data_IF_424251604181
#
_entry.id   IF_424251604181
#
_cell.length_a   1.000
_cell.length_b   1.000
_cell.length_c   1.000
_cell.angle_alpha   90.00
_cell.angle_beta   90.00
_cell.angle_gamma   90.00
#
_symmetry.space_group_name_H-M   'P 1'
#
loop_
_entity.id
_entity.type
_entity.pdbx_description
1 polymer ?
#
# COMPACT_ATOMS: atom_id res chain seq x y z
N UNK A 1 5.48 15.70 -28.88
CA UNK A 1 5.87 16.10 -27.47
C UNK A 1 5.40 15.32 -26.35
N UNK A 2 4.20 15.25 -26.40
CA UNK A 2 3.22 15.33 -25.18
C UNK A 2 3.72 13.30 -24.77
N UNK A 3 4.03 13.16 -25.47
CA UNK A 3 4.33 11.02 -25.68
C UNK A 3 5.61 11.16 -24.56
N UNK A 4 6.68 12.23 -25.28
CA UNK A 4 8.15 12.07 -24.80
C UNK A 4 7.65 12.53 -23.58
N UNK A 5 7.03 13.48 -22.99
CA UNK A 5 7.28 14.18 -21.59
C UNK A 5 6.25 12.63 -20.47
N UNK A 6 5.58 11.71 -20.99
CA UNK A 6 4.47 10.83 -20.21
C UNK A 6 5.86 9.61 -19.99
N UNK A 7 6.23 9.91 -20.87
CA UNK A 7 7.25 8.42 -21.28
C UNK A 7 8.08 8.40 -19.91
N UNK A 8 9.14 10.06 -19.80
CA UNK A 8 9.68 10.96 -19.12
C UNK A 8 9.45 10.27 -17.73
N UNK A 9 8.59 11.29 -17.71
CA UNK A 9 7.88 10.70 -15.89
C UNK A 9 7.79 9.24 -15.31
N UNK A 10 6.73 8.44 -16.04
CA UNK A 10 7.11 6.71 -15.99
C UNK A 10 8.74 6.42 -15.75
N UNK A 11 9.60 6.88 -16.27
CA UNK A 11 10.73 6.64 -16.04
C UNK A 11 11.39 7.05 -14.65
N UNK A 12 10.73 8.53 -14.63
CA UNK A 12 11.22 8.85 -13.19
C UNK A 12 10.27 8.16 -11.99
N UNK A 13 9.18 8.24 -11.87
CA UNK A 13 8.97 7.01 -10.86
C UNK A 13 9.22 5.73 -10.62
N UNK A 14 9.74 5.05 -11.86
CA UNK A 14 10.22 3.60 -11.96
C UNK A 14 11.76 3.62 -10.60
N UNK A 15 12.58 4.43 -11.25
CA UNK A 15 13.75 4.98 -11.10
C UNK A 15 13.42 5.52 -9.34
N UNK A 16 12.68 6.26 -9.33
CA UNK A 16 12.38 6.68 -7.74
C UNK A 16 11.97 5.21 -6.46
N UNK A 17 11.10 4.48 -7.47
CA UNK A 17 10.41 3.65 -6.64
C UNK A 17 11.47 2.62 -6.47
N UNK A 18 12.22 2.39 -7.18
CA UNK A 18 13.67 1.29 -7.05
C UNK A 18 14.50 1.80 -5.99
N UNK A 19 14.65 2.91 -6.11
CA UNK A 19 15.76 3.81 -5.15
C UNK A 19 15.53 3.87 -3.88
N UNK A 20 13.90 4.28 -3.66
CA UNK A 20 13.58 4.29 -2.49
C UNK A 20 13.82 3.09 -1.29
N UNK A 21 13.46 2.02 -2.35
CA UNK A 21 13.01 0.59 -1.76
C UNK A 21 14.77 0.20 -1.22
N UNK A 22 15.37 0.58 -2.15
CA UNK A 22 17.21 0.14 -1.66
C UNK A 22 17.83 0.93 -0.57
N UNK A 23 17.21 2.31 -0.95
CA UNK A 23 17.84 3.10 0.19
C UNK A 23 17.35 3.71 0.90
N UNK A 24 15.90 4.08 1.03
CA UNK A 24 14.67 4.52 1.69
C UNK A 24 14.61 5.89 0.80
N UNK A 25 13.49 6.37 1.34
CA UNK A 25 12.89 7.55 0.70
C UNK A 25 14.00 9.03 2.01
N UNK A 26 14.31 8.83 2.41
CA UNK A 26 15.18 9.74 3.08
C UNK A 26 17.29 9.42 2.51
N UNK A 27 17.33 7.84 2.02
CA UNK A 27 18.21 7.73 1.80
C UNK A 27 18.45 8.74 0.41
N UNK A 28 17.48 8.76 -0.64
CA UNK A 28 17.25 8.72 -2.02
C UNK A 28 17.19 10.36 -2.10
N UNK A 29 17.99 11.13 -3.00
CA UNK A 29 17.82 12.77 -3.70
C UNK A 29 17.49 12.55 -4.83
N UNK A 30 16.53 13.96 -5.27
CA UNK A 30 16.49 14.06 -6.48
C UNK A 30 17.80 14.12 -7.72
N UNK A 31 18.86 14.34 -7.43
CA UNK A 31 19.93 14.47 -8.07
C UNK A 31 20.52 12.76 -7.90
N UNK A 32 20.01 11.84 -7.23
CA UNK A 32 20.31 9.99 -7.64
C UNK A 32 19.16 9.63 -8.39
N UNK A 33 17.66 9.93 -8.66
CA UNK A 33 16.74 9.88 -9.16
C UNK A 33 17.19 10.45 -11.03
N UNK A 34 17.66 12.03 -10.85
CA UNK A 34 18.10 12.30 -12.05
C UNK A 34 18.96 11.31 -12.61
N UNK A 35 20.17 11.42 -11.88
CA UNK A 35 21.37 10.26 -12.72
C UNK A 35 20.74 8.81 -13.09
N UNK A 36 20.05 8.05 -12.34
CA UNK A 36 19.83 7.01 -12.94
C UNK A 36 18.52 6.83 -14.24
N UNK A 37 18.02 7.84 -13.54
CA UNK A 37 17.28 7.79 -15.61
C UNK A 37 18.06 8.42 -16.59
N UNK A 38 19.09 9.32 -16.59
CA UNK A 38 19.96 9.74 -17.37
C UNK A 38 19.59 11.47 -17.90
N UNK A 39 18.79 12.15 -16.81
CA UNK A 39 18.22 13.29 -17.13
C UNK A 39 18.80 14.60 -15.85
N UNK A 40 18.80 15.46 -16.39
CA UNK A 40 18.93 16.31 -15.87
C UNK A 40 18.29 16.89 -14.41
N UNK A 41 18.58 17.01 -13.02
CA UNK A 41 17.69 17.80 -11.97
C UNK A 41 16.84 18.70 -12.63
N UNK A 42 17.06 19.68 -13.50
CA UNK A 42 16.04 20.77 -13.44
C UNK A 42 14.87 20.25 -14.58
N UNK A 43 15.40 18.65 -15.36
CA UNK A 43 14.32 18.16 -16.34
C UNK A 43 13.62 17.57 -15.41
N UNK A 44 14.32 17.01 -14.08
CA UNK A 44 12.57 16.20 -13.12
C UNK A 44 12.06 17.18 -12.59
N UNK A 45 12.73 18.08 -11.86
CA UNK A 45 11.74 19.32 -11.31
C UNK A 45 10.85 20.16 -12.21
N UNK A 46 10.95 19.50 -13.46
CA UNK A 46 9.91 20.52 -14.38
C UNK A 46 8.94 18.87 -14.32
N UNK A 47 9.19 17.69 -14.14
CA UNK A 47 8.08 16.55 -13.90
C UNK A 47 7.28 16.87 -12.67
N UNK A 48 8.33 17.20 -11.69
CA UNK A 48 7.62 16.97 -10.67
C UNK A 48 8.62 17.80 -9.34
N UNK A 49 7.43 18.82 -8.57
CA UNK A 49 7.73 19.75 -8.02
C UNK A 49 8.83 19.17 -6.33
N UNK A 50 8.86 18.29 -6.34
CA UNK A 50 9.85 17.21 -5.27
C UNK A 50 9.90 16.27 -5.16
N UNK A 51 10.55 15.49 -4.13
CA UNK A 51 10.78 14.32 -3.85
C UNK A 51 9.31 13.61 -3.19
N UNK A 52 8.62 14.57 -2.07
CA UNK A 52 7.23 14.52 -1.54
C UNK A 52 6.14 13.93 -2.84
N UNK A 53 6.64 14.64 -3.83
CA UNK A 53 5.46 14.76 -4.87
C UNK A 53 5.15 13.61 -5.73
N UNK A 54 6.70 13.26 -6.15
CA UNK A 54 7.19 11.66 -6.66
C UNK A 54 6.41 10.91 -5.42
N UNK A 55 7.21 10.70 -4.31
CA UNK A 55 6.26 9.52 -3.16
C UNK A 55 5.14 9.33 -3.26
N UNK A 56 4.25 10.88 -3.23
CA UNK A 56 2.81 10.94 -3.43
C UNK A 56 1.97 10.12 -4.45
N UNK A 57 2.53 10.41 -6.12
CA UNK A 57 2.46 9.83 -6.79
C UNK A 57 2.81 8.19 -6.95
N UNK A 58 3.93 7.78 -6.61
CA UNK A 58 3.64 6.47 -6.07
C UNK A 58 2.72 5.86 -5.66
N UNK A 59 2.33 6.14 -4.53
CA UNK A 59 1.10 5.33 -3.76
C UNK A 59 -0.13 6.06 -4.17
N UNK A 60 -0.19 6.85 -4.39
CA UNK A 60 -1.78 7.28 -5.35
C UNK A 60 -2.80 5.57 -5.81
N UNK A 61 -1.85 4.86 -7.00
CA UNK A 61 -2.66 3.77 -7.43
C UNK A 61 -3.10 2.72 -6.01
N UNK A 62 -2.06 2.34 -4.99
CA UNK A 62 -2.28 1.89 -3.87
C UNK A 62 -3.95 2.21 -3.27
N UNK A 63 -3.70 3.58 -2.93
CA UNK A 63 -4.94 4.02 -2.04
C UNK A 63 -6.14 4.49 -2.60
N UNK A 64 -6.24 4.20 -4.37
CA UNK A 64 -7.24 4.25 -5.36
C UNK A 64 -7.90 2.93 -5.05
N UNK A 65 -7.01 1.95 -5.36
CA UNK A 65 -7.08 0.59 -5.19
C UNK A 65 -7.89 0.36 -3.42
N UNK A 66 -7.32 0.64 -2.82
CA UNK A 66 -8.30 0.40 -1.02
C UNK A 66 -9.43 1.15 -0.79
N UNK A 67 -9.45 2.86 -2.01
CA UNK A 67 -10.58 3.06 -1.45
C UNK A 67 -11.94 2.25 -2.33
N UNK A 68 -11.05 1.87 -4.03
CA UNK A 68 -12.11 0.57 -4.56
C UNK A 68 -12.52 -0.60 -3.91
N UNK A 69 -11.71 -0.81 -3.01
CA UNK A 69 -11.85 -2.30 -2.31
C UNK A 69 -13.42 -1.90 -1.02
N UNK A 70 -13.24 -0.49 -0.10
CA UNK A 70 -13.68 -0.24 0.61
C UNK A 70 -15.53 0.52 0.38
N UNK A 71 -15.57 0.77 -0.94
CA UNK A 71 -16.80 0.86 -1.81
C UNK A 71 -17.06 -0.36 -2.00
N UNK A 72 -16.59 -1.24 -2.41
CA UNK A 72 -16.99 -2.67 -2.95
C UNK A 72 -17.84 -3.59 -2.08
N UNK A 73 -17.21 -2.92 -0.64
CA UNK A 73 -17.73 -3.69 0.53
C UNK A 73 -18.91 -3.18 1.32
N UNK A 74 -18.61 -1.70 0.75
CA UNK A 74 -19.62 -0.96 1.72
C UNK A 74 -21.08 -1.21 1.79
N UNK A 75 -21.67 -2.52 0.91
CA UNK A 75 -23.16 -2.52 1.11
C UNK A 75 -23.29 -3.91 1.49
N UNK A 76 -21.80 -4.45 1.89
CA UNK A 76 -21.80 -6.05 2.57
C UNK A 76 -21.89 -6.22 4.37
N UNK A 77 -22.37 -7.25 5.01
CA UNK A 77 -22.75 -7.06 6.67
C UNK A 77 -21.91 -8.70 6.60
N UNK A 78 -22.06 -8.88 8.38
CA UNK A 78 -21.77 -9.92 8.95
C UNK A 78 -20.49 -10.61 8.13
N UNK A 79 -20.47 -12.35 7.84
CA UNK A 79 -19.24 -12.74 7.67
C UNK A 79 -18.89 -12.54 5.84
N UNK A 80 -19.72 -12.26 5.07
CA UNK A 80 -19.45 -11.76 3.76
C UNK A 80 -18.59 -10.30 3.52
N UNK A 81 -18.97 -9.40 4.60
CA UNK A 81 -18.27 -8.05 4.57
C UNK A 81 -16.70 -8.60 5.00
N UNK A 82 -16.51 -9.32 5.95
CA UNK A 82 -15.04 -9.56 6.63
C UNK A 82 -14.36 -10.65 5.22
N UNK A 83 -15.07 -11.70 4.96
CA UNK A 83 -14.03 -12.81 4.11
C UNK A 83 -13.95 -11.74 2.72
N UNK A 84 -14.46 -10.51 1.90
CA UNK A 84 -14.44 -9.73 0.84
C UNK A 84 -13.16 -9.21 0.98
N UNK A 85 -12.95 -8.69 2.80
CA UNK A 85 -12.31 -7.48 2.94
C UNK A 85 -10.85 -8.19 2.84
N UNK A 86 -10.89 -9.16 3.86
CA UNK A 86 -9.59 -9.90 3.87
C UNK A 86 -8.87 -10.59 2.39
N UNK A 87 -9.84 -11.09 1.71
CA UNK A 87 -9.43 -11.34 0.68
C UNK A 87 -9.18 -10.21 -0.19
N UNK A 88 -9.31 -8.82 -0.48
CA UNK A 88 -9.32 -8.05 -1.20
C UNK A 88 -8.15 -6.91 -0.38
N UNK A 89 -7.76 -7.37 0.81
CA UNK A 89 -6.57 -6.78 1.34
C UNK A 89 -5.81 -7.49 1.26
N UNK A 90 -5.26 -8.62 1.37
CA UNK A 90 -4.55 -9.50 0.73
C UNK A 90 -4.24 -9.46 -0.84
N UNK A 91 -4.85 -9.21 -1.28
CA UNK A 91 -4.72 -9.16 -3.06
C UNK A 91 -4.12 -7.65 -2.81
N UNK A 92 -4.66 -6.62 -2.77
CA UNK A 92 -4.14 -5.35 -2.59
C UNK A 92 -2.75 -5.05 -2.26
N UNK A 93 -2.47 -5.66 -1.52
CA UNK A 93 -1.11 -6.00 -0.25
C UNK A 93 0.30 -6.55 -1.56
N UNK A 94 -0.36 -7.59 -1.86
CA UNK A 94 0.50 -8.89 -2.96
C UNK A 94 0.97 -7.65 -3.91
N UNK A 95 -0.20 -6.94 -4.86
CA UNK A 95 0.25 -6.32 -5.63
C UNK A 95 1.19 -5.09 -5.55
N UNK A 96 0.90 -4.61 -4.69
CA UNK A 96 1.87 -3.19 -4.23
C UNK A 96 2.76 -3.17 -2.93
N UNK A 97 3.29 -4.41 -3.01
CA UNK A 97 4.62 -4.38 -2.00
C UNK A 97 5.67 -3.41 -2.01
N UNK A 98 5.98 -3.03 -3.34
CA UNK A 98 7.29 -2.11 -3.00
C UNK A 98 6.25 -0.65 -2.79
N UNK A 99 4.95 -0.97 -2.80
CA UNK A 99 4.63 0.30 -2.28
C UNK A 99 4.13 0.21 -0.95
N UNK A 100 3.50 -0.70 -0.19
CA UNK A 100 3.49 -1.09 0.91
C UNK A 100 4.60 -0.99 1.64
N UNK A 101 6.31 -1.62 1.70
CA UNK A 101 7.15 -1.61 1.64
C UNK A 101 7.43 -0.06 1.93
N UNK A 102 7.73 0.77 0.90
CA UNK A 102 7.93 2.54 1.30
C UNK A 102 7.11 2.77 2.60
N UNK A 103 5.52 2.33 2.66
CA UNK A 103 5.07 2.70 3.64
C UNK A 103 4.86 2.13 5.04
N UNK A 104 5.75 1.24 4.95
CA UNK A 104 6.19 0.72 6.38
C UNK A 104 7.55 1.42 6.71
N UNK A 105 8.77 1.41 5.98
CA UNK A 105 9.83 2.10 6.36
C UNK A 105 9.49 3.58 6.77
N UNK A 106 9.02 4.21 6.48
CA UNK A 106 9.33 5.85 6.46
C UNK A 106 7.54 6.05 6.89
N UNK A 107 6.73 5.51 7.60
CA UNK A 107 5.42 5.66 8.12
C UNK A 107 5.05 7.02 9.46
N UNK A 108 6.12 7.01 9.82
CA UNK A 108 6.35 7.91 10.39
C UNK A 108 6.63 9.47 10.20
N UNK A 109 7.24 10.00 8.71
CA UNK A 109 7.38 10.91 7.92
C UNK A 109 5.77 11.21 7.04
N UNK A 110 5.13 9.91 6.63
CA UNK A 110 4.09 10.06 6.40
C UNK A 110 3.09 10.46 6.80
N UNK A 111 2.72 10.17 8.27
CA UNK A 111 1.76 11.56 8.80
C UNK A 111 1.52 12.80 8.70
N UNK A 112 2.61 13.40 8.29
CA UNK A 112 3.20 14.88 7.70
C UNK A 112 2.39 15.06 6.27
N UNK A 113 2.59 14.45 5.59
CA UNK A 113 1.57 14.63 3.42
C UNK A 113 0.28 14.34 4.06
N UNK A 114 -0.35 16.15 4.32
CA UNK A 114 -1.87 16.36 4.31
C UNK A 114 -2.39 15.79 2.91
N UNK A 115 -1.70 15.32 1.97
CA UNK A 115 -2.65 14.76 0.46
C UNK A 115 -2.50 13.37 0.58
N UNK A 116 -2.76 12.11 1.51
CA UNK A 116 -2.97 11.06 1.80
C UNK A 116 -3.50 10.80 2.74
N UNK A 117 -5.26 10.78 2.50
CA UNK A 117 -6.23 10.09 3.29
C UNK A 117 -5.92 8.91 3.97
N UNK A 118 -4.64 8.55 4.07
CA UNK A 118 -4.16 7.61 4.50
C UNK A 118 -4.73 7.00 5.74
N UNK A 119 -4.68 7.61 6.67
CA UNK A 119 -5.38 7.30 8.07
C UNK A 119 -7.01 7.53 7.97
N UNK A 120 -7.21 7.86 7.14
CA UNK A 120 -8.94 7.37 6.88
C UNK A 120 -9.59 6.11 6.11
N UNK A 121 -8.70 6.07 5.12
CA UNK A 121 -8.75 4.51 4.61
C UNK A 121 -8.29 3.57 5.57
N UNK A 122 -7.20 3.95 6.25
CA UNK A 122 -6.63 3.12 7.26
C UNK A 122 -8.18 2.69 8.33
N UNK A 123 -8.67 3.58 8.68
CA UNK A 123 -10.24 3.29 9.26
C UNK A 123 -10.97 2.59 9.00
N UNK A 124 -11.43 3.32 7.94
CA UNK A 124 -12.18 2.25 7.48
C UNK A 124 -12.12 0.64 7.05
N UNK A 125 -11.00 0.60 6.66
CA UNK A 125 -10.58 -0.83 6.49
C UNK A 125 -10.70 -2.02 7.80
N UNK A 126 -10.21 -1.08 8.88
CA UNK A 126 -10.07 -1.15 10.36
C UNK A 126 -11.54 -1.88 10.77
N UNK A 127 -12.07 -1.04 10.34
CA UNK A 127 -13.73 -0.95 10.62
C UNK A 127 -14.23 -3.02 9.79
N UNK A 128 -14.04 -1.99 8.70
CA UNK A 128 -14.41 -3.36 7.65
C UNK A 128 -14.46 -4.99 8.32
N UNK A 129 -12.87 -4.65 8.60
CA UNK A 129 -12.42 -6.20 9.13
C UNK A 129 -12.50 -6.03 10.38
N UNK A 130 -13.38 -5.53 11.45
CA UNK A 130 -14.04 -5.84 12.36
C UNK A 130 -15.73 -6.38 11.99
N UNK A 131 -15.94 -6.31 10.99
CA UNK A 131 -17.59 -6.90 10.32
C UNK A 131 -18.42 -5.75 11.29
N UNK A 132 -17.63 -4.46 11.28
CA UNK A 132 -18.21 -3.08 11.85
C UNK A 132 -18.40 -3.42 13.32
N UNK A 133 -17.85 -4.49 13.99
CA UNK A 133 -18.25 -4.38 15.03
C UNK A 133 -17.06 -3.01 16.07
N UNK A 134 -17.85 -2.68 17.44
CA UNK A 134 -17.15 -1.88 18.33
C UNK A 134 -16.79 -2.53 19.55
N UNK A 135 -16.94 -3.98 19.20
CA UNK A 135 -16.72 -4.67 20.60
C UNK A 135 -15.22 -5.01 20.51
N UNK A 136 -14.30 -4.98 21.76
CA UNK A 136 -12.63 -4.94 21.90
C UNK A 136 -12.35 -6.14 21.30
N UNK A 137 -12.78 -7.61 21.59
CA UNK A 137 -12.28 -8.60 20.74
C UNK A 137 -12.16 -8.27 19.32
N UNK A 138 -13.18 -8.05 18.19
CA UNK A 138 -13.66 -7.82 17.48
C UNK A 138 -12.42 -6.93 17.05
N UNK A 139 -12.17 -5.71 17.23
CA UNK A 139 -11.37 -4.56 17.19
C UNK A 139 -9.86 -4.91 17.38
N UNK A 140 -9.52 -5.77 18.16
CA UNK A 140 -8.15 -6.39 18.40
C UNK A 140 -7.74 -6.91 17.79
N UNK A 141 -8.87 -8.17 17.43
CA UNK A 141 -8.44 -8.87 15.80
C UNK A 141 -7.97 -8.29 14.53
N UNK A 142 -9.16 -7.22 14.14
CA UNK A 142 -9.10 -6.63 13.09
C UNK A 142 -7.55 -5.43 12.59
N UNK A 143 -6.53 -5.28 14.09
CA UNK A 143 -5.52 -4.61 14.35
C UNK A 143 -4.59 -5.54 14.09
N UNK A 144 -4.73 -7.08 14.73
CA UNK A 144 -3.61 -7.93 14.42
C UNK A 144 -3.40 -8.24 12.93
N UNK A 145 -4.19 -8.50 12.90
CA UNK A 145 -5.31 -9.22 10.75
C UNK A 145 -4.43 -7.91 10.03
N UNK A 146 -4.77 -6.70 10.43
CA UNK A 146 -4.21 -5.58 9.72
C UNK A 146 -2.82 -5.30 9.29
N UNK A 147 -1.68 -5.27 10.66
CA UNK A 147 -0.75 -5.31 10.82
C UNK A 147 0.24 -6.53 10.42
N UNK A 148 -0.61 -7.40 10.44
CA UNK A 148 0.37 -9.13 10.05
C UNK A 148 -0.05 -9.25 8.44
N UNK A 149 -1.12 -8.85 7.89
CA UNK A 149 -1.35 -8.82 6.42
C UNK A 149 -0.24 -7.49 5.55
N UNK A 150 -0.12 -6.55 6.62
CA UNK A 150 0.76 -5.64 6.02
C UNK A 150 2.34 -5.66 5.99
N UNK A 151 2.79 -6.33 7.26
CA UNK A 151 3.97 -6.65 7.75
C UNK A 151 4.37 -7.75 6.63
N UNK A 152 3.51 -9.09 6.17
CA UNK A 152 3.74 -9.89 5.66
C UNK A 152 4.19 -9.43 4.25
N UNK A 153 3.24 -8.84 3.46
CA UNK A 153 3.26 -8.18 2.41
C UNK A 153 4.68 -7.01 2.15
N UNK A 154 4.77 -6.59 2.95
CA UNK A 154 6.17 -5.32 2.92
C UNK A 154 7.68 -6.60 3.36
N UNK A 155 7.80 -7.65 3.41
CA UNK A 155 8.93 -8.47 4.15
C UNK A 155 9.50 -8.89 2.99
N UNK A 156 10.84 -8.73 3.16
CA UNK A 156 12.00 -8.86 2.19
C UNK A 156 12.05 -10.39 1.71
N UNK A 157 12.14 -10.80 0.68
CA UNK A 157 12.53 -12.62 0.35
C UNK A 157 11.00 -13.47 0.26
N UNK A 158 11.27 -14.44 -0.11
CA UNK A 158 10.80 -15.23 -0.64
C UNK A 158 9.83 -16.54 0.27
N UNK A 159 9.17 -15.84 1.22
CA UNK A 159 8.19 -16.50 2.14
C UNK A 159 8.04 -17.79 1.69
N UNK A 160 7.21 -17.93 0.24
CA UNK A 160 6.68 -19.32 -0.28
C UNK A 160 6.27 -18.51 -1.93
N UNK A 161 5.76 -19.28 -2.88
CA UNK A 161 5.35 -19.01 -4.37
C UNK A 161 4.11 -17.87 -3.57
N UNK A 162 3.56 -17.01 -4.56
CA UNK A 162 2.46 -15.92 -4.36
C UNK A 162 1.57 -16.51 -3.86
N UNK A 163 0.47 -17.40 -5.06
CA UNK A 163 -0.30 -18.68 -4.74
C UNK A 163 -0.42 -18.81 -3.06
N UNK A 164 0.31 -19.66 -2.76
CA UNK A 164 0.29 -20.32 -1.85
C UNK A 164 1.17 -19.34 -0.58
N UNK A 165 1.08 -18.29 -0.67
CA UNK A 165 1.56 -16.97 0.67
C UNK A 165 -0.30 -16.21 0.36
N UNK A 166 -0.77 -15.88 -0.59
CA UNK A 166 -1.79 -15.62 -0.73
C UNK A 166 -3.03 -16.18 -0.24
N UNK A 167 -3.44 -17.80 -0.35
CA UNK A 167 -4.11 -18.58 0.43
C UNK A 167 -3.76 -18.67 1.97
N UNK A 168 -2.83 -18.80 2.38
CA UNK A 168 -2.27 -18.93 3.88
C UNK A 168 -2.68 -17.25 4.45
N UNK A 169 -2.41 -16.71 3.88
CA UNK A 169 -2.57 -15.12 4.34
C UNK A 169 -3.77 -14.95 4.59
N UNK A 170 -4.62 -15.41 3.60
CA UNK A 170 -5.98 -15.34 3.83
C UNK A 170 -6.73 -16.03 4.64
N UNK A 171 -6.15 -17.51 4.86
CA UNK A 171 -6.65 -18.24 6.16
C UNK A 171 -6.46 -17.67 7.16
N UNK A 172 -5.48 -17.61 7.92
CA UNK A 172 -4.62 -17.30 8.70
C UNK A 172 -5.64 -16.36 9.51
N UNK A 173 -5.48 -14.87 8.66
CA UNK A 173 -6.45 -13.47 8.66
C UNK A 173 -7.91 -14.01 9.32
N UNK A 174 -8.65 -14.66 8.45
CA UNK A 174 -9.89 -15.39 8.74
C UNK A 174 -10.01 -16.25 10.08
N UNK A 175 -9.45 -16.95 10.27
CA UNK A 175 -9.12 -17.22 11.72
C UNK A 175 -8.80 -16.73 12.92
N UNK A 176 -8.35 -15.71 12.64
CA UNK A 176 -7.94 -14.49 13.54
C UNK A 176 -9.14 -13.76 13.76
N UNK A 177 -9.95 -13.43 12.86
CA UNK A 177 -10.77 -12.87 12.68
C UNK A 177 -12.14 -13.81 13.43
N UNK A 178 -12.11 -15.12 14.03
CA UNK A 178 -12.44 -16.01 14.25
C UNK A 178 -13.86 -16.35 13.42
N UNK A 179 -13.37 -15.99 12.04
CA UNK A 179 -14.65 -16.52 10.87
C UNK A 179 -13.92 -17.51 10.24
N UNK A 180 -15.17 -18.78 10.16
CA UNK A 180 -15.08 -19.39 9.29
C UNK A 180 -15.25 -19.54 7.70
N UNK A 181 -15.09 -19.43 6.57
CA UNK A 181 -15.30 -19.35 5.62
C UNK A 181 -16.10 -20.11 5.14
N UNK A 182 -17.20 -19.63 4.64
CA UNK A 182 -18.59 -20.43 4.19
C UNK A 182 -18.09 -21.28 2.75
#
# INVERSE_FOLDING_TARGET
>A
MARSASAMRGQILKSALRLFAVHGFRGTSLQDIASDVGCSKASLLYHFAGKEKILTELLTPTQDALAALLDRVAGLEGGRLVEETVVGYVDLTLRFRCEIRLLFEDITEMSCHQDLDVMELADGLLDALAGRSQRTPARVAAWMVLGAVFVTGAADGEVAPDEVLRAEMIRSALRTLDHTPS
#
